data_IF_379965993814
#
_entry.id   IF_379965993814
#
_cell.length_a   1.000
_cell.length_b   1.000
_cell.length_c   1.000
_cell.angle_alpha   90.00
_cell.angle_beta   90.00
_cell.angle_gamma   90.00
#
_symmetry.space_group_name_H-M   'P 1'
#
loop_
_entity.id
_entity.type
_entity.pdbx_description
1 polymer ?
#
# COMPACT_ATOMS: atom_id res chain seq x y z
N UNK A 1 5.21 16.45 11.16
CA UNK A 1 5.28 16.29 12.16
C UNK A 1 7.05 15.58 12.68
N UNK A 2 7.34 16.82 13.94
CA UNK A 2 8.12 16.49 14.17
C UNK A 2 9.29 14.99 14.38
N UNK A 3 8.29 14.01 14.74
CA UNK A 3 9.35 12.68 14.91
C UNK A 3 9.53 12.12 14.02
N UNK A 4 8.88 12.46 12.83
CA UNK A 4 8.87 12.05 11.23
C UNK A 4 10.05 12.69 10.62
N UNK A 5 10.27 14.13 10.98
CA UNK A 5 11.68 14.65 10.80
C UNK A 5 12.51 14.34 10.77
N UNK A 6 12.95 13.92 12.63
CA UNK A 6 14.22 13.45 12.66
C UNK A 6 14.35 12.01 12.07
N UNK A 7 13.48 11.44 11.82
CA UNK A 7 13.98 10.10 10.95
C UNK A 7 14.48 10.65 9.45
N UNK A 8 13.69 11.29 8.63
CA UNK A 8 14.35 11.72 7.33
C UNK A 8 15.48 12.72 7.52
N UNK A 9 16.05 12.94 9.00
CA UNK A 9 16.92 14.01 8.89
C UNK A 9 18.26 13.27 9.21
N UNK A 10 18.12 11.88 9.87
CA UNK A 10 19.16 11.34 9.98
C UNK A 10 19.08 10.29 9.87
N UNK A 11 18.25 9.54 9.58
CA UNK A 11 17.84 7.95 9.01
C UNK A 11 17.60 7.72 7.50
N UNK A 12 17.37 8.54 6.79
CA UNK A 12 16.64 8.82 5.75
C UNK A 12 18.29 8.54 4.85
N UNK A 13 17.61 8.50 3.17
CA UNK A 13 19.10 7.68 2.05
C UNK A 13 19.99 8.82 2.00
N UNK A 14 21.16 8.42 2.22
CA UNK A 14 21.95 9.65 2.10
C UNK A 14 22.30 10.73 3.44
N UNK A 15 21.85 9.92 4.63
CA UNK A 15 21.69 10.73 5.75
C UNK A 15 22.84 10.05 6.89
N UNK A 16 23.28 10.82 8.09
CA UNK A 16 24.33 10.26 8.70
C UNK A 16 23.97 9.33 9.68
N UNK A 17 23.02 8.58 10.06
CA UNK A 17 22.50 7.30 10.13
C UNK A 17 22.24 6.37 9.13
N UNK A 18 22.00 6.81 8.02
CA UNK A 18 21.59 6.05 7.07
C UNK A 18 22.33 4.94 7.31
N UNK A 19 21.75 3.53 7.22
CA UNK A 19 22.17 2.13 6.82
C UNK A 19 21.44 0.80 6.28
N UNK A 20 21.53 1.23 4.56
CA UNK A 20 20.90 0.39 3.37
C UNK A 20 20.70 -1.11 4.06
N UNK A 21 19.43 -0.96 4.18
CA UNK A 21 18.98 -2.38 4.56
C UNK A 21 18.56 -3.20 2.66
N UNK A 22 19.24 -4.48 2.69
CA UNK A 22 19.16 -5.26 1.76
C UNK A 22 17.36 -6.27 2.02
N UNK A 23 16.43 -5.83 1.00
CA UNK A 23 15.13 -6.73 1.20
C UNK A 23 15.31 -7.93 0.00
N UNK A 24 14.14 -8.90 0.73
CA UNK A 24 14.48 -9.88 -0.84
C UNK A 24 14.20 -9.54 -1.82
N UNK A 25 13.89 -10.11 -2.86
CA UNK A 25 12.99 -9.58 -4.36
C UNK A 25 12.00 -10.07 -3.65
N UNK A 26 10.95 -8.77 -4.83
CA UNK A 26 9.90 -9.17 -4.43
C UNK A 26 8.81 -10.27 -5.14
N UNK A 27 9.09 -10.52 -5.60
CA UNK A 27 8.82 -12.10 -6.49
C UNK A 27 8.62 -13.30 -5.31
N UNK A 28 9.80 -13.14 -4.71
CA UNK A 28 10.45 -14.39 -3.32
C UNK A 28 9.13 -13.76 -2.12
N UNK A 29 8.67 -12.19 -2.00
CA UNK A 29 7.73 -12.21 -0.81
C UNK A 29 6.38 -12.54 -1.73
N UNK A 30 6.16 -12.58 -2.50
CA UNK A 30 4.77 -13.07 -2.94
C UNK A 30 4.74 -14.24 -2.94
N UNK A 31 5.69 -15.37 -3.49
CA UNK A 31 5.55 -16.96 -2.92
C UNK A 31 5.69 -17.32 -1.92
N UNK A 32 5.67 -16.80 -0.91
CA UNK A 32 6.52 -16.36 0.70
C UNK A 32 4.77 -16.66 0.87
N UNK A 33 3.83 -15.67 0.75
CA UNK A 33 2.97 -15.42 0.99
C UNK A 33 1.66 -16.29 0.42
N UNK A 34 2.23 -16.45 -0.72
CA UNK A 34 0.93 -17.56 -1.45
C UNK A 34 1.02 -19.03 -0.80
N UNK A 35 2.37 -19.23 -0.75
CA UNK A 35 2.35 -20.26 0.07
C UNK A 35 1.90 -20.77 1.53
N UNK A 36 1.79 -19.49 1.82
CA UNK A 36 1.37 -19.40 3.48
C UNK A 36 -0.39 -19.77 2.74
N UNK A 37 -0.77 -19.48 1.85
CA UNK A 37 -2.60 -19.19 1.97
C UNK A 37 -2.83 -17.85 1.71
N UNK A 38 -2.23 -16.77 1.82
CA UNK A 38 -2.07 -15.03 2.11
C UNK A 38 -2.24 -14.58 0.72
N UNK A 39 -2.93 -13.39 0.38
CA UNK A 39 -3.15 -12.53 -0.87
C UNK A 39 -1.80 -11.69 -0.38
N UNK A 40 -1.38 -11.32 -1.68
CA UNK A 40 -0.07 -10.63 -2.01
C UNK A 40 -0.91 -9.46 -2.15
N UNK A 41 -0.69 -7.94 -1.23
CA UNK A 41 -0.90 -7.36 -1.41
C UNK A 41 -0.03 -5.37 -1.27
N UNK A 42 0.37 -4.84 -2.55
CA UNK A 42 0.84 -3.69 -2.50
C UNK A 42 0.13 -2.82 -1.35
N UNK A 43 0.96 -2.18 -0.53
CA UNK A 43 0.81 -1.51 0.31
C UNK A 43 1.21 0.10 0.14
N UNK A 44 0.14 1.01 0.32
CA UNK A 44 0.35 2.59 0.14
C UNK A 44 1.12 2.87 -0.45
N UNK A 45 1.41 3.12 -1.98
CA UNK A 45 2.28 2.97 -3.09
C UNK A 45 2.62 4.56 -2.98
N UNK A 46 2.28 5.36 -3.13
CA UNK A 46 2.51 7.26 -3.27
C UNK A 46 3.20 7.41 -1.89
N UNK A 47 3.03 6.73 -1.24
CA UNK A 47 4.65 6.70 0.04
C UNK A 47 6.02 6.61 -0.50
N UNK A 48 6.36 6.16 -1.27
CA UNK A 48 7.38 5.66 -2.00
C UNK A 48 7.89 5.99 -3.54
N UNK A 49 6.42 5.82 -4.42
CA UNK A 49 6.73 6.13 -5.58
C UNK A 49 5.92 7.91 -6.03
N UNK A 50 6.29 8.19 -6.83
CA UNK A 50 6.14 9.34 -7.21
C UNK A 50 5.00 9.62 -8.46
N UNK A 51 5.82 8.95 -9.13
CA UNK A 51 4.85 8.92 -10.58
C UNK A 51 4.84 7.52 -11.09
N UNK A 52 4.21 7.24 -12.45
CA UNK A 52 4.26 6.25 -13.07
C UNK A 52 3.45 4.92 -12.35
N UNK A 53 2.57 5.42 -11.21
CA UNK A 53 2.25 4.15 -10.24
C UNK A 53 1.14 3.22 -10.69
N UNK A 54 0.30 3.52 -12.07
CA UNK A 54 0.07 2.26 -13.00
C UNK A 54 0.82 1.47 -13.96
N UNK A 55 1.86 1.77 -14.20
CA UNK A 55 2.98 0.98 -14.88
C UNK A 55 3.74 0.31 -13.40
N UNK A 56 4.15 0.70 -12.66
CA UNK A 56 4.86 -0.26 -11.81
C UNK A 56 3.96 -1.29 -11.15
N UNK A 57 2.61 -1.11 -10.69
CA UNK A 57 1.56 -1.45 -10.11
C UNK A 57 1.40 -3.09 -11.42
N UNK A 58 1.55 -2.47 -12.17
CA UNK A 58 1.12 -3.93 -13.73
C UNK A 58 2.23 -4.59 -13.84
N UNK A 59 3.56 -4.22 -13.63
CA UNK A 59 4.63 -4.83 -13.40
C UNK A 59 4.50 -5.77 -11.92
N UNK A 60 3.99 -5.29 -10.91
CA UNK A 60 3.63 -6.19 -10.07
C UNK A 60 2.60 -7.43 -9.61
N UNK A 61 1.73 -6.58 -10.66
CA UNK A 61 0.48 -7.75 -10.73
C UNK A 61 1.30 -9.06 -11.80
N UNK A 62 1.96 -8.75 -12.20
CA UNK A 62 2.99 -9.93 -13.22
C UNK A 62 3.73 -10.55 -12.48
N UNK A 63 4.17 -10.14 -11.40
CA UNK A 63 4.65 -11.12 -10.75
C UNK A 63 4.03 -11.57 -9.55
N UNK A 64 2.89 -11.92 -9.34
CA UNK A 64 1.68 -12.20 -8.90
C UNK A 64 1.39 -11.44 -7.40
N UNK A 65 1.91 -10.55 -7.66
CA UNK A 65 0.63 -9.05 -6.25
C UNK A 65 -0.35 -9.37 -6.93
N UNK A 66 -1.43 -9.43 -6.12
CA UNK A 66 -3.06 -9.67 -6.37
C UNK A 66 -3.89 -8.54 -6.21
N UNK A 67 -3.10 -7.31 -5.52
CA UNK A 67 -4.15 -6.10 -5.30
C UNK A 67 -3.14 -5.52 -4.76
N UNK A 68 -3.79 -4.23 -4.48
CA UNK A 68 -3.38 -2.50 -3.93
C UNK A 68 -4.17 -1.74 -2.87
N UNK A 69 -3.48 -1.67 -2.16
CA UNK A 69 -4.29 -0.27 -1.20
C UNK A 69 -4.08 0.69 -1.88
N UNK A 70 -5.43 0.98 -2.12
CA UNK A 70 -5.80 2.08 -3.31
C UNK A 70 -6.21 3.19 -2.42
N UNK A 71 -7.29 3.11 -1.10
CA UNK A 71 -7.52 4.01 -0.05
C UNK A 71 -6.10 4.19 1.43
N UNK A 72 -5.04 5.21 0.96
CA UNK A 72 -4.12 5.14 1.96
C UNK A 72 -3.91 6.72 2.66
N UNK A 73 -3.73 6.96 3.56
CA UNK A 73 -3.34 8.76 4.27
C UNK A 73 -2.09 9.01 3.23
N UNK A 74 -1.43 8.44 2.39
CA UNK A 74 -0.74 8.75 1.38
C UNK A 74 -1.06 9.07 0.29
N UNK A 75 -2.10 9.30 -0.47
CA UNK A 75 -2.62 9.13 -1.94
C UNK A 75 -3.74 10.02 -1.39
N UNK A 76 -3.32 10.77 -2.56
CA UNK A 76 -4.86 12.38 -2.42
C UNK A 76 -6.00 11.20 -3.47
N UNK A 77 -7.08 12.52 -3.20
CA UNK A 77 -8.28 11.77 -3.93
C UNK A 77 -8.19 11.58 -5.32
N UNK A 78 -7.38 12.36 -6.14
CA UNK A 78 -7.03 12.16 -7.63
C UNK A 78 -6.02 10.81 -8.15
N UNK A 79 -4.93 10.53 -7.00
CA UNK A 79 -4.22 9.29 -6.86
C UNK A 79 -5.41 8.07 -6.60
N UNK A 80 -6.12 8.04 -5.71
CA UNK A 80 -7.10 7.28 -5.41
C UNK A 80 -7.79 6.99 -6.20
N UNK A 81 -8.57 7.63 -6.72
CA UNK A 81 -9.24 7.43 -8.06
C UNK A 81 -8.62 7.07 -9.06
N UNK A 82 -7.53 7.19 -9.90
CA UNK A 82 -6.81 6.54 -10.67
C UNK A 82 -6.34 5.14 -10.32
N UNK A 83 -5.96 4.71 -8.74
CA UNK A 83 -5.42 3.71 -8.54
C UNK A 83 -6.75 2.84 -8.57
N UNK A 84 -7.86 3.22 -8.18
CA UNK A 84 -9.09 2.53 -8.13
C UNK A 84 -9.18 2.01 -9.40
N UNK A 85 -9.78 3.10 -10.20
CA UNK A 85 -10.21 2.52 -11.72
C UNK A 85 -8.77 1.52 -12.27
N UNK A 86 -7.54 1.81 -12.11
CA UNK A 86 -6.58 0.71 -12.59
C UNK A 86 -6.71 -0.48 -12.12
N UNK A 87 -7.11 -0.39 -10.85
CA UNK A 87 -7.05 -1.88 -10.01
C UNK A 87 -8.23 -2.79 -10.22
N UNK A 88 -9.16 -2.11 -10.40
CA UNK A 88 -10.49 -2.81 -10.77
C UNK A 88 -10.27 -3.16 -12.13
N UNK A 89 -10.32 -2.57 -13.19
CA UNK A 89 -10.12 -3.15 -14.80
C UNK A 89 -9.04 -4.04 -14.55
N UNK A 90 -8.17 -4.55 -13.80
CA UNK A 90 -7.03 -5.91 -14.05
C UNK A 90 -8.08 -6.36 -12.71
N UNK A 91 -9.14 -6.35 -12.60
CA UNK A 91 -9.72 -7.94 -11.69
C UNK A 91 -8.89 -8.04 -10.45
N UNK A 92 -8.10 -6.92 -10.25
CA UNK A 92 -7.03 -7.02 -8.64
C UNK A 92 -7.89 -6.43 -7.16
N UNK A 93 -7.52 -7.11 -6.62
CA UNK A 93 -7.91 -6.68 -5.06
C UNK A 93 -7.91 -5.01 -4.92
N UNK A 94 -9.26 -4.53 -4.61
CA UNK A 94 -8.95 -2.55 -3.77
C UNK A 94 -9.00 -3.15 -2.20
N UNK A 95 -7.92 -3.08 -1.84
CA UNK A 95 -7.76 -2.53 0.12
C UNK A 95 -7.44 -1.14 0.25
N UNK A 96 -7.82 -1.04 1.78
CA UNK A 96 -7.74 0.42 2.60
C UNK A 96 -6.82 -0.16 3.92
N UNK A 97 -6.10 0.59 4.23
CA UNK A 97 -5.67 0.56 5.79
C UNK A 97 -5.54 2.09 6.11
N UNK A 98 -5.25 2.46 7.26
CA UNK A 98 -5.30 3.36 8.00
C UNK A 98 -3.89 4.02 8.43
N UNK A 99 -3.07 2.70 8.64
CA UNK A 99 -1.64 2.70 8.70
C UNK A 99 -1.45 3.62 10.06
N UNK A 100 -2.13 2.95 11.02
CA UNK A 100 -2.16 3.84 12.46
C UNK A 100 -0.89 3.86 13.34
N UNK A 101 -0.38 4.78 13.68
CA UNK A 101 1.14 4.29 14.27
C UNK A 101 0.62 5.47 15.91
N UNK A 102 -0.63 5.47 16.31
CA UNK A 102 -0.48 6.58 17.52
C UNK A 102 -0.06 7.71 17.41
N UNK A 103 0.75 7.64 18.25
CA UNK A 103 1.95 9.09 18.91
C UNK A 103 2.34 9.42 18.04
N UNK A 104 3.00 8.19 17.17
CA UNK A 104 3.87 8.55 15.74
C UNK A 104 3.02 9.30 14.43
N UNK A 105 2.10 9.00 14.24
CA UNK A 105 0.74 9.59 13.37
C UNK A 105 -0.27 9.99 14.17
N UNK A 106 -0.25 11.29 15.19
CA UNK A 106 -0.86 11.72 15.77
C UNK A 106 -2.76 11.91 14.99
N UNK A 107 -2.87 12.30 13.35
CA UNK A 107 -3.71 12.84 13.09
C UNK A 107 -4.60 11.47 12.38
N UNK A 108 -3.78 9.94 12.29
CA UNK A 108 -4.64 8.99 11.71
C UNK A 108 -5.06 8.52 13.05
N UNK A 109 -6.44 7.88 12.44
CA UNK A 109 -7.12 7.15 13.53
C UNK A 109 -7.43 5.54 13.40
N UNK A 110 -7.71 4.82 14.28
CA UNK A 110 -7.94 3.09 13.92
C UNK A 110 -9.19 3.00 12.83
N UNK A 111 -8.87 2.37 11.81
CA UNK A 111 -9.78 2.22 10.45
C UNK A 111 -9.87 3.57 9.24
N UNK A 112 -9.16 4.61 10.28
CA UNK A 112 -9.55 6.00 9.29
C UNK A 112 -8.56 5.88 7.68
N UNK A 113 -9.95 5.47 7.07
CA UNK A 113 -9.47 5.38 5.25
C UNK A 113 -10.65 5.97 4.61
N UNK A 114 -10.26 6.59 3.03
CA UNK A 114 -10.78 7.62 2.50
C UNK A 114 -11.21 7.35 1.37
N UNK A 115 -12.42 5.89 1.40
CA UNK A 115 -13.01 5.77 0.39
C UNK A 115 -14.55 6.16 0.76
N UNK A 116 -15.39 6.35 -0.41
CA UNK A 116 -16.76 6.32 -0.45
C UNK A 116 -17.90 5.37 -0.74
N UNK A 117 -18.72 5.23 -0.28
CA UNK A 117 -19.73 3.83 -0.36
C UNK A 117 -19.73 2.82 -1.37
N UNK A 118 -19.27 3.52 -2.77
CA UNK A 118 -19.46 2.82 -3.64
C UNK A 118 -18.04 1.93 -4.10
N UNK A 119 -17.11 2.16 -3.22
CA UNK A 119 -16.04 1.37 -3.16
C UNK A 119 -16.03 -0.16 -2.32
N UNK A 120 -17.41 0.42 -1.38
CA UNK A 120 -17.50 -1.38 0.03
C UNK A 120 -17.37 -2.19 -0.90
N UNK A 121 -18.36 -2.77 -2.06
CA UNK A 121 -18.29 -3.83 -2.31
C UNK A 121 -16.96 -4.41 -3.20
N UNK A 122 -15.98 -3.52 -3.40
CA UNK A 122 -14.50 -4.18 -3.81
C UNK A 122 -13.68 -4.32 -2.71
N UNK A 123 -14.06 -3.75 -1.53
CA UNK A 123 -13.41 -3.54 -0.71
C UNK A 123 -13.79 -5.05 0.56
N UNK A 124 -14.92 -5.23 0.71
CA UNK A 124 -15.89 -6.66 0.87
C UNK A 124 -15.45 -7.53 0.24
N UNK A 125 -14.83 -7.85 -1.01
CA UNK A 125 -14.79 -8.66 -2.01
C UNK A 125 -13.35 -9.12 -1.95
N UNK A 126 -12.37 -8.42 -1.07
CA UNK A 126 -11.21 -8.46 -0.60
C UNK A 126 -11.42 -9.45 0.47
N UNK A 127 -12.18 -8.92 1.86
CA UNK A 127 -12.12 -9.56 3.05
C UNK A 127 -12.82 -10.87 3.04
N UNK A 128 -14.00 -10.98 1.72
CA UNK A 128 -14.36 -12.35 1.87
C UNK A 128 -13.44 -13.02 1.19
N UNK A 129 -12.37 -13.07 0.73
CA UNK A 129 -11.44 -14.00 -0.16
C UNK A 129 -10.38 -13.99 0.91
N UNK A 130 -10.09 -13.06 1.74
CA UNK A 130 -8.78 -13.34 2.77
C UNK A 130 -9.74 -14.08 4.33
N UNK A 131 -10.81 -14.19 4.01
CA UNK A 131 -11.39 -14.65 5.45
C UNK A 131 -11.89 -16.90 4.68
N UNK A 132 -11.48 -16.85 3.76
CA UNK A 132 -12.18 -18.00 3.57
C UNK A 132 -10.76 -19.41 3.48
#
# INVERSE_FOLDING_TARGET
MPLINFYWDFFGPGKVCYMPVTYPAMSRMVEVIRHNGGIPILAHIGANVKQDHTQIIDEMLKIGVMGVEVFSSYHSPELASQLYEFTVGRSAFVTCGSDFHGRNKPKIEVGQCAYGPQHIGEIHRFVAAASA
#
